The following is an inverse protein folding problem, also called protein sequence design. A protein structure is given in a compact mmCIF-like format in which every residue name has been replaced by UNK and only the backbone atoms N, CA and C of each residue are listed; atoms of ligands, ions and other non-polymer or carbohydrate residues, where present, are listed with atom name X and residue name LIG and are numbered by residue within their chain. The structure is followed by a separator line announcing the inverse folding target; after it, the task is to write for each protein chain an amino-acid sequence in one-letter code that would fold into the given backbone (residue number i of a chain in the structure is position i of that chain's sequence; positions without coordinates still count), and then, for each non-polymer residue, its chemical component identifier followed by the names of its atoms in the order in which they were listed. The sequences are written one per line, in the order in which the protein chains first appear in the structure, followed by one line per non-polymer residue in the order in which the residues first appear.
data_IF_652134571354
#
_entry.id   IF_652134571354
#
_cell.length_a   1.000
_cell.length_b   1.000
_cell.length_c   1.000
_cell.angle_alpha   90.00
_cell.angle_beta   90.00
_cell.angle_gamma   90.00
#
_symmetry.space_group_name_H-M   'P 1'
#
loop_
_entity.id
_entity.type
_entity.pdbx_description
1 polymer ?
#
# COMPACT_ATOMS: atom_id res chain seq x y z
N UNK A 1 5.92 -25.37 65.28
CA UNK A 1 6.72 -26.34 64.11
C UNK A 1 6.18 -27.68 63.67
N UNK A 2 5.76 -27.66 62.36
CA UNK A 2 5.01 -28.91 61.89
C UNK A 2 5.35 -28.91 60.47
N UNK A 3 6.21 -29.91 59.98
CA UNK A 3 7.01 -30.10 58.71
C UNK A 3 5.86 -29.53 57.13
N UNK A 4 6.67 -29.09 56.47
CA UNK A 4 6.66 -29.03 54.99
C UNK A 4 5.97 -29.95 54.07
N UNK A 5 4.73 -30.34 54.10
CA UNK A 5 4.09 -30.55 52.88
C UNK A 5 4.79 -29.87 51.38
N UNK A 6 5.86 -30.20 50.93
CA UNK A 6 6.22 -29.98 49.40
C UNK A 6 4.79 -29.77 48.34
N UNK A 7 4.37 -28.73 47.53
CA UNK A 7 3.32 -28.91 46.06
C UNK A 7 3.24 -30.58 45.55
N UNK A 8 2.29 -30.86 45.93
CA UNK A 8 1.91 -31.98 44.92
C UNK A 8 2.47 -31.01 43.76
N UNK A 9 3.38 -31.74 42.65
CA UNK A 9 3.41 -31.12 40.81
C UNK A 9 2.08 -31.96 40.69
N UNK A 10 1.29 -31.44 40.25
CA UNK A 10 0.19 -31.88 39.56
C UNK A 10 0.70 -32.86 38.13
N UNK A 11 0.41 -33.83 37.83
CA UNK A 11 0.99 -35.12 37.43
C UNK A 11 0.30 -34.66 35.38
N UNK A 12 -0.47 -33.95 35.13
CA UNK A 12 -1.33 -33.54 33.95
C UNK A 12 -0.98 -32.75 33.23
N UNK A 13 0.30 -32.16 33.09
CA UNK A 13 0.11 -31.18 32.14
C UNK A 13 0.74 -31.64 31.20
N UNK A 14 -0.72 -31.93 29.95
CA UNK A 14 -0.09 -33.00 29.22
C UNK A 14 0.33 -32.36 28.24
N UNK A 15 1.27 -32.19 27.97
CA UNK A 15 2.47 -31.75 26.73
C UNK A 15 1.83 -31.78 25.28
N UNK A 16 1.05 -33.02 25.42
CA UNK A 16 0.45 -33.55 24.31
C UNK A 16 -0.43 -32.84 23.80
N UNK A 17 -1.37 -31.73 24.35
CA UNK A 17 -2.56 -31.23 23.76
C UNK A 17 -1.58 -29.23 23.73
N UNK A 18 -0.44 -29.29 24.12
CA UNK A 18 -0.03 -27.92 23.86
C UNK A 18 0.87 -27.90 22.07
N UNK A 19 -0.24 -27.11 21.25
CA UNK A 19 -0.46 -26.94 20.20
C UNK A 19 1.01 -26.88 19.69
N UNK A 20 1.87 -27.10 19.15
CA UNK A 20 3.05 -27.16 18.53
C UNK A 20 3.30 -25.95 17.40
N UNK A 21 3.44 -24.66 17.14
CA UNK A 21 3.68 -23.73 16.45
C UNK A 21 4.28 -24.28 15.47
N UNK A 22 4.19 -23.88 13.86
CA UNK A 22 4.93 -24.00 12.98
C UNK A 22 5.85 -23.22 12.90
N UNK A 23 7.33 -24.01 11.83
CA UNK A 23 8.30 -22.75 12.08
C UNK A 23 8.18 -21.54 11.75
N UNK A 24 9.13 -20.62 12.85
CA UNK A 24 9.06 -19.33 12.46
C UNK A 24 7.66 -18.49 12.65
N UNK A 25 6.68 -18.93 13.96
CA UNK A 25 5.80 -19.02 14.30
C UNK A 25 6.10 -19.41 15.45
N UNK A 26 5.44 -18.22 16.92
CA UNK A 26 5.48 -18.33 17.88
C UNK A 26 4.02 -18.00 18.58
N UNK A 27 3.65 -18.90 19.68
CA UNK A 27 1.93 -19.14 20.17
C UNK A 27 2.10 -18.40 21.74
N UNK A 28 1.90 -17.06 21.70
CA UNK A 28 1.90 -16.69 23.03
C UNK A 28 0.57 -16.48 24.17
N UNK A 29 0.41 -17.30 25.06
CA UNK A 29 -0.93 -17.19 25.78
C UNK A 29 -1.35 -15.93 26.38
N UNK A 30 -2.62 -15.14 25.91
CA UNK A 30 -2.98 -14.15 26.50
C UNK A 30 -3.28 -14.21 28.12
N UNK A 31 -3.39 -15.37 28.58
CA UNK A 31 -3.81 -15.62 29.76
C UNK A 31 -3.09 -16.94 30.18
N UNK A 32 -3.01 -16.59 31.76
CA UNK A 32 -2.30 -17.96 32.40
C UNK A 32 -2.85 -19.03 32.34
N UNK A 33 -4.46 -19.02 32.10
CA UNK A 33 -5.40 -20.10 31.99
C UNK A 33 -6.35 -20.15 30.44
N UNK A 34 -5.48 -21.31 29.87
CA UNK A 34 -6.21 -21.42 28.34
C UNK A 34 -6.88 -22.64 28.01
N UNK A 35 -8.03 -22.76 27.74
CA UNK A 35 -9.76 -22.95 27.60
C UNK A 35 -9.23 -24.68 27.17
N UNK A 36 -8.33 -25.26 26.94
CA UNK A 36 -7.97 -26.29 26.90
C UNK A 36 -8.22 -27.24 25.45
N UNK A 37 -9.01 -26.67 24.94
CA UNK A 37 -9.48 -26.87 23.69
C UNK A 37 -8.32 -26.98 22.92
N UNK A 38 -8.49 -27.99 21.62
CA UNK A 38 -7.63 -27.98 20.86
C UNK A 38 -7.90 -27.38 19.89
N UNK A 39 -6.99 -26.53 19.02
CA UNK A 39 -6.59 -25.59 18.10
C UNK A 39 -7.70 -24.14 18.13
N UNK A 40 -7.99 -23.85 19.63
CA UNK A 40 -8.14 -22.53 19.85
C UNK A 40 -7.21 -21.45 19.95
N UNK A 41 -7.68 -20.64 18.78
CA UNK A 41 -6.58 -19.39 18.67
C UNK A 41 -6.97 -18.55 19.06
N UNK A 42 -8.29 -18.35 20.18
CA UNK A 42 -8.27 -16.93 21.06
C UNK A 42 -7.77 -16.87 21.73
N UNK A 43 -7.21 -17.99 22.68
CA UNK A 43 -6.61 -18.02 23.52
C UNK A 43 -4.90 -17.38 23.63
N UNK A 44 -4.34 -17.50 22.09
CA UNK A 44 -2.93 -17.07 21.66
C UNK A 44 -2.77 -16.13 21.09
N UNK A 45 -1.62 -15.11 21.29
CA UNK A 45 -1.25 -14.21 20.41
C UNK A 45 -0.09 -15.00 18.83
N UNK A 46 -0.31 -15.10 17.96
CA UNK A 46 0.39 -15.76 16.63
C UNK A 46 1.02 -14.83 16.89
N UNK A 47 2.59 -14.73 17.17
CA UNK A 47 3.90 -13.97 16.53
C UNK A 47 4.18 -14.66 14.97
N UNK A 48 4.59 -13.96 14.48
CA UNK A 48 5.34 -14.50 12.46
C UNK A 48 6.38 -13.65 12.98
N UNK A 49 7.58 -14.55 12.96
CA UNK A 49 9.04 -13.95 12.94
C UNK A 49 9.70 -13.06 11.61
N UNK A 50 8.51 -13.59 10.58
CA UNK A 50 9.49 -13.38 9.39
C UNK A 50 8.37 -11.66 8.79
N UNK A 51 7.26 -11.64 9.37
CA UNK A 51 6.52 -10.59 9.37
C UNK A 51 6.94 -9.34 10.60
N UNK A 52 7.41 -9.43 11.82
CA UNK A 52 8.37 -8.21 12.56
C UNK A 52 9.26 -8.25 11.66
N UNK A 53 10.19 -8.89 11.33
CA UNK A 53 11.19 -8.47 10.01
C UNK A 53 10.98 -7.61 9.14
N UNK A 54 9.69 -7.89 8.60
CA UNK A 54 9.34 -6.59 7.59
C UNK A 54 9.00 -5.68 8.05
N UNK A 55 8.27 -5.64 9.21
CA UNK A 55 7.19 -4.62 9.73
C UNK A 55 8.33 -3.55 10.28
N UNK A 56 9.39 -4.34 11.32
CA UNK A 56 10.80 -3.17 11.20
C UNK A 56 11.20 -2.16 9.90
N UNK A 57 11.62 -3.37 9.04
CA UNK A 57 11.90 -3.03 8.01
C UNK A 57 11.06 -1.75 6.81
N UNK A 58 9.79 -1.84 7.43
CA UNK A 58 8.80 -1.43 6.65
C UNK A 58 8.97 0.25 7.29
N UNK A 59 8.63 0.41 8.62
CA UNK A 59 8.97 1.63 9.92
C UNK A 59 10.42 2.13 9.20
N UNK A 60 11.35 1.57 9.11
CA UNK A 60 12.88 2.30 8.90
C UNK A 60 12.84 2.66 7.31
N UNK A 61 12.27 1.95 6.67
CA UNK A 61 12.05 2.83 5.07
C UNK A 61 10.92 4.20 5.26
N UNK A 62 9.97 3.77 5.77
CA UNK A 62 8.98 5.24 6.21
C UNK A 62 9.80 6.21 6.73
N UNK A 63 10.52 6.07 7.77
CA UNK A 63 11.27 6.85 8.04
C UNK A 63 12.18 7.95 7.32
N UNK A 64 13.60 6.59 6.00
CA UNK A 64 14.05 7.26 4.88
C UNK A 64 12.86 7.93 4.02
N UNK A 65 12.23 8.03 3.84
CA UNK A 65 11.18 8.58 2.75
C UNK A 65 10.43 9.67 3.67
N UNK A 66 10.83 9.69 4.86
CA UNK A 66 10.05 11.28 5.25
C UNK A 66 11.37 12.43 5.22
N UNK A 67 12.48 11.64 5.53
CA UNK A 67 13.88 12.42 5.50
C UNK A 67 14.08 12.90 3.44
N UNK A 68 13.50 12.16 3.00
CA UNK A 68 13.76 11.97 1.42
C UNK A 68 12.54 13.43 1.08
N UNK A 69 11.92 13.08 1.52
CA UNK A 69 10.31 14.65 1.54
C UNK A 69 11.12 15.71 1.77
N UNK A 70 11.60 15.69 3.03
CA UNK A 70 11.71 16.89 3.44
C UNK A 70 12.97 17.40 2.67
N UNK A 71 14.12 16.57 2.45
CA UNK A 71 14.66 17.08 1.54
C UNK A 71 15.03 17.55 -0.03
N UNK A 72 13.45 17.15 -0.58
CA UNK A 72 13.51 17.46 -1.75
C UNK A 72 12.49 18.85 -1.52
N UNK A 73 11.60 19.18 -0.49
CA UNK A 73 11.19 20.78 -0.13
C UNK A 73 12.12 21.80 0.00
N UNK A 74 13.18 21.26 0.74
CA UNK A 74 14.09 22.18 0.89
C UNK A 74 14.70 22.63 -0.18
N UNK A 75 15.21 21.57 -1.45
CA UNK A 75 15.70 22.01 -2.62
C UNK A 75 14.80 22.78 -3.56
N UNK A 76 13.23 22.18 -3.44
CA UNK A 76 12.23 22.76 -4.09
C UNK A 76 12.46 24.33 -4.17
N UNK A 77 12.45 24.67 -2.26
CA UNK A 77 12.70 25.76 -1.89
C UNK A 77 13.84 26.61 -2.33
N UNK A 78 15.06 26.12 -2.69
CA UNK A 78 16.30 26.04 -3.17
C UNK A 78 16.06 26.87 -4.41
N UNK A 79 15.39 26.23 -5.53
CA UNK A 79 15.39 25.95 -7.08
C UNK A 79 14.41 27.40 -7.50
N UNK A 80 13.15 27.23 -6.43
CA UNK A 80 11.87 27.66 -6.98
C UNK A 80 11.35 28.81 -6.16
N UNK A 81 12.34 28.63 -4.78
CA UNK A 81 11.94 29.87 -3.92
C UNK A 81 12.63 31.13 -3.97
N UNK A 82 13.85 30.91 -4.82
CA UNK A 82 14.70 32.60 -5.17
C UNK A 82 13.82 33.86 -5.06
N UNK A 83 14.56 34.95 -5.47
CA UNK A 83 14.02 36.12 -4.99
C UNK A 83 12.96 36.80 -6.16
N UNK A 84 11.47 35.70 -6.67
CA UNK A 84 10.82 36.51 -7.99
C UNK A 84 9.62 36.66 -7.17
N UNK A 85 9.47 37.11 -6.12
CA UNK A 85 8.01 37.26 -5.47
C UNK A 85 8.36 39.20 -4.96
N UNK A 86 7.89 39.88 -5.57
CA UNK A 86 7.65 41.56 -5.50
C UNK A 86 7.18 41.50 -4.28
N UNK A 87 7.99 42.17 -3.11
CA UNK A 87 7.47 42.93 -1.87
C UNK A 87 6.56 43.95 -2.27
N UNK A 88 5.26 43.79 -2.57
CA UNK A 88 4.16 44.83 -2.44
C UNK A 88 4.29 45.02 -1.15
N UNK A 89 4.80 45.55 -0.79
CA UNK A 89 4.31 46.77 0.08
C UNK A 89 2.83 46.91 0.94
N UNK A 90 2.87 46.65 2.15
CA UNK A 90 1.38 46.58 2.59
C UNK A 90 0.35 47.96 2.43
N UNK A 91 -0.41 48.47 2.48
CA UNK A 91 -0.98 49.75 2.14
C UNK A 91 -1.81 50.03 3.44
N UNK A 92 -1.49 51.05 4.37
CA UNK A 92 -1.80 51.38 6.00
C UNK A 92 -3.18 51.32 5.43
N UNK A 93 -4.22 51.19 6.55
CA UNK A 93 -5.36 51.37 7.24
C UNK A 93 -6.09 52.04 6.36
N UNK A 94 -7.40 52.06 6.00
CA UNK A 94 -8.83 52.29 5.81
C UNK A 94 -10.12 51.52 6.00
N UNK A 95 -10.60 51.67 6.93
CA UNK A 95 -12.30 51.47 7.12
C UNK A 95 -13.21 51.94 6.05
N UNK A 96 -13.98 50.84 5.79
CA UNK A 96 -15.28 50.82 5.49
C UNK A 96 -16.24 49.57 5.27
N UNK A 97 -17.39 50.06 6.29
CA UNK A 97 -18.47 48.83 5.97
C UNK A 97 -18.88 48.35 4.49
N UNK A 98 -19.28 47.56 4.20
CA UNK A 98 -20.97 47.38 3.42
C UNK A 98 -20.91 46.15 3.21
N UNK A 99 -22.30 45.35 3.40
CA UNK A 99 -22.87 44.36 2.89
C UNK A 99 -23.87 44.63 1.55
N UNK A 100 -23.55 43.62 0.61
CA UNK A 100 -25.03 43.11 -0.39
C UNK A 100 -24.47 42.39 -1.05
N UNK A 101 -25.46 41.39 -0.92
CA UNK A 101 -25.94 39.87 -1.85
C UNK A 101 -26.83 40.68 -3.07
N UNK A 102 -27.04 40.81 -4.04
CA UNK A 102 -28.37 40.07 -4.76
C UNK A 102 -27.71 39.23 -6.39
N UNK A 103 -29.19 38.58 -6.21
CA UNK A 103 -28.56 37.32 -7.46
C UNK A 103 -29.26 37.14 -8.87
N UNK A 104 -28.73 36.43 -9.99
CA UNK A 104 -29.13 36.31 -10.53
C UNK A 104 -30.30 36.76 -11.98
N UNK A 105 -30.71 36.57 -12.97
CA UNK A 105 -30.95 35.57 -13.79
C UNK A 105 -29.97 35.43 -15.56
N UNK A 106 -30.20 34.54 -16.13
CA UNK A 106 -29.94 34.81 -17.65
C UNK A 106 -29.52 33.49 -18.57
N UNK A 107 -29.89 33.28 -19.60
CA UNK A 107 -30.24 31.78 -20.01
C UNK A 107 -30.06 31.38 -21.65
N UNK A 108 -29.73 29.89 -21.60
CA UNK A 108 -30.16 29.57 -22.91
C UNK A 108 -28.76 29.27 -23.93
N UNK A 109 -28.51 28.19 -24.93
CA UNK A 109 -29.02 26.95 -24.77
C UNK A 109 -28.68 26.34 -26.17
N UNK A 110 -29.18 25.28 -26.46
CA UNK A 110 -28.47 23.96 -28.04
C UNK A 110 -27.32 23.82 -27.76
N UNK A 111 -27.26 22.58 -27.52
CA UNK A 111 -28.13 21.16 -28.02
C UNK A 111 -28.45 20.24 -29.17
N UNK A 112 -27.61 18.98 -29.14
CA UNK A 112 -27.98 17.76 -30.01
C UNK A 112 -27.43 16.80 -29.33
N UNK A 113 -27.72 16.29 -28.47
CA UNK A 113 -28.84 14.58 -28.65
C UNK A 113 -27.80 13.56 -29.41
N UNK A 114 -27.64 12.39 -28.84
CA UNK A 114 -28.11 11.70 -27.84
C UNK A 114 -27.40 10.34 -27.27
N UNK A 115 -27.41 10.50 -25.94
CA UNK A 115 -27.29 8.82 -25.17
C UNK A 115 -28.02 7.89 -26.35
N UNK A 116 -27.20 6.40 -26.03
CA UNK A 116 -27.59 5.80 -25.27
C UNK A 116 -26.23 5.51 -24.43
N UNK A 117 -26.28 4.83 -22.95
CA UNK A 117 -25.30 4.14 -21.80
C UNK A 117 -25.20 3.44 -22.95
N UNK A 118 -23.68 2.54 -23.17
CA UNK A 118 -23.87 0.99 -23.63
C UNK A 118 -22.61 1.30 -22.50
N UNK A 119 -22.97 0.22 -21.07
CA UNK A 119 -22.35 -0.55 -20.69
C UNK A 119 -21.72 -1.19 -21.85
N UNK A 120 -20.33 -1.36 -22.92
CA UNK A 120 -19.67 -2.20 -23.46
C UNK A 120 -18.18 -2.79 -22.61
N UNK A 121 -18.16 -3.40 -22.19
CA UNK A 121 -16.88 -4.07 -21.04
C UNK A 121 -15.78 -3.76 -22.83
N UNK A 122 -14.33 -3.08 -22.64
CA UNK A 122 -13.26 -3.05 -23.35
C UNK A 122 -13.27 -3.86 -24.30
N UNK A 123 -13.29 -4.26 -25.41
CA UNK A 123 -13.07 -5.05 -26.61
C UNK A 123 -12.08 -6.54 -25.84
N UNK A 124 -12.22 -7.63 -25.57
CA UNK A 124 -11.11 -8.63 -24.91
C UNK A 124 -10.43 -8.35 -26.00
N UNK A 125 -9.04 -7.80 -25.76
CA UNK A 125 -7.89 -7.69 -26.94
C UNK A 125 -7.56 -8.86 -26.94
N UNK A 126 -7.29 -9.21 -28.40
CA UNK A 126 -6.48 -10.03 -28.73
C UNK A 126 -5.44 -10.92 -27.52
N UNK A 127 -5.39 -11.90 -27.25
CA UNK A 127 -3.95 -12.17 -26.57
C UNK A 127 -2.54 -12.35 -26.76
N UNK A 128 -2.22 -11.06 -26.55
CA UNK A 128 -1.01 -10.87 -27.18
C UNK A 128 -0.66 -9.22 -27.53
N UNK A 129 -1.82 -8.52 -27.94
CA UNK A 129 -1.39 -7.18 -28.04
C UNK A 129 -1.38 -5.91 -27.05
N UNK A 130 -0.24 -4.78 -27.06
CA UNK A 130 -0.27 -4.38 -26.40
C UNK A 130 -1.18 -3.04 -26.25
N UNK A 131 -1.95 -2.84 -24.81
CA UNK A 131 -3.25 -2.26 -24.41
C UNK A 131 -2.91 -0.59 -24.13
N UNK A 132 -1.24 -0.52 -23.99
CA UNK A 132 -0.77 0.99 -23.40
C UNK A 132 0.73 1.04 -23.63
N UNK A 133 0.96 1.92 -23.89
CA UNK A 133 2.49 2.35 -23.86
C UNK A 133 2.93 3.81 -23.61
N UNK A 134 4.04 4.17 -22.70
CA UNK A 134 4.78 4.95 -22.11
C UNK A 134 5.96 4.87 -22.91
N UNK A 135 6.25 6.62 -23.32
CA UNK A 135 7.78 7.18 -23.52
C UNK A 135 8.48 7.75 -23.00
N UNK A 136 9.99 7.36 -22.83
CA UNK A 136 10.63 8.25 -21.55
C UNK A 136 10.95 9.42 -22.69
N UNK A 137 11.62 10.76 -21.96
CA UNK A 137 12.09 11.65 -22.34
C UNK A 137 13.39 11.19 -23.45
N UNK A 138 13.87 12.06 -24.32
CA UNK A 138 15.01 11.55 -24.93
C UNK A 138 16.08 11.81 -24.10
N UNK A 139 16.82 10.21 -23.86
CA UNK A 139 17.77 10.25 -23.25
C UNK A 139 19.12 10.12 -23.97
N UNK A 140 20.18 10.04 -23.41
CA UNK A 140 21.51 10.27 -23.67
C UNK A 140 22.15 9.00 -23.22
N UNK A 141 22.81 7.92 -23.92
CA UNK A 141 23.94 6.89 -23.76
C UNK A 141 25.41 7.03 -24.19
N UNK A 142 25.96 7.67 -23.02
CA UNK A 142 27.63 8.40 -23.21
C UNK A 142 28.66 6.63 -23.71
N UNK A 143 28.17 5.67 -23.43
CA UNK A 143 29.03 4.59 -24.17
C UNK A 143 28.72 4.33 -25.21
N UNK A 144 27.53 4.65 -25.75
CA UNK A 144 27.38 4.90 -27.29
C UNK A 144 27.42 5.62 -28.17
N UNK A 145 27.66 6.95 -26.84
CA UNK A 145 27.41 8.52 -27.59
C UNK A 145 25.87 8.56 -28.99
N UNK A 146 24.98 8.18 -28.08
CA UNK A 146 23.49 8.39 -29.21
C UNK A 146 22.50 8.72 -27.76
N UNK A 147 21.92 9.31 -28.63
CA UNK A 147 20.55 10.04 -28.09
C UNK A 147 19.34 8.96 -28.46
N UNK A 148 18.56 8.44 -27.38
CA UNK A 148 17.27 7.46 -27.78
C UNK A 148 16.18 7.41 -27.23
N UNK A 149 14.99 7.42 -27.48
CA UNK A 149 13.94 7.31 -26.54
C UNK A 149 13.12 6.21 -26.60
N UNK A 150 13.12 5.63 -25.08
CA UNK A 150 12.59 4.33 -24.90
C UNK A 150 11.42 4.46 -24.74
N UNK A 151 10.60 3.39 -25.31
CA UNK A 151 8.90 3.13 -25.61
C UNK A 151 8.74 2.01 -24.31
N UNK A 152 8.02 1.96 -23.95
CA UNK A 152 7.45 0.49 -22.73
C UNK A 152 6.19 0.10 -23.27
N UNK A 153 5.84 -1.04 -23.69
CA UNK A 153 4.59 -0.91 -23.79
C UNK A 153 4.15 -1.97 -22.81
N UNK A 154 2.78 -2.14 -22.49
CA UNK A 154 2.15 -3.01 -21.83
C UNK A 154 1.63 -4.23 -22.39
N UNK A 155 1.78 -5.48 -22.72
CA UNK A 155 0.50 -6.42 -22.99
C UNK A 155 0.06 -7.07 -21.75
N UNK A 156 -1.08 -7.01 -22.20
CA UNK A 156 -2.08 -8.37 -21.03
C UNK A 156 -1.08 -9.80 -20.41
N UNK A 157 -1.43 -10.18 -19.30
CA UNK A 157 -0.48 -11.55 -18.66
C UNK A 157 -1.78 -12.43 -19.41
N UNK A 158 -0.67 -13.36 -19.64
CA UNK A 158 -1.48 -14.73 -19.91
C UNK A 158 -1.97 -15.72 -19.05
N UNK A 159 -3.27 -16.19 -18.66
CA UNK A 159 -3.97 -16.41 -18.19
C UNK A 159 -3.64 -16.99 -17.19
N UNK A 160 -2.68 -18.00 -17.54
CA UNK A 160 -2.03 -18.63 -16.41
C UNK A 160 -1.37 -18.46 -15.05
N UNK A 161 -0.49 -17.03 -14.98
CA UNK A 161 0.05 -16.61 -14.72
C UNK A 161 -0.64 -15.85 -12.80
N UNK A 162 -1.85 -16.32 -12.97
CA UNK A 162 -2.28 -16.15 -11.56
C UNK A 162 -2.58 -16.89 -10.63
N UNK A 163 -1.47 -17.81 -10.22
CA UNK A 163 -2.20 -18.87 -9.56
C UNK A 163 -0.48 -19.76 -8.96
N UNK A 164 -0.20 -19.87 -7.66
CA UNK A 164 1.38 -20.89 -7.54
C UNK A 164 1.16 -21.90 -8.16
N UNK A 165 2.03 -23.47 -7.20
CA UNK A 165 2.06 -23.92 -8.01
C UNK A 165 0.98 -25.09 -7.96
N UNK A 166 0.37 -25.76 -9.21
CA UNK A 166 -0.68 -26.42 -9.50
C UNK A 166 0.40 -27.94 -9.19
N UNK A 167 -0.13 -28.74 -8.34
CA UNK A 167 0.29 -30.27 -8.17
C UNK A 167 -0.29 -31.04 -9.27
N UNK A 168 0.30 -31.76 -10.14
CA UNK A 168 -0.57 -32.84 -11.13
C UNK A 168 -1.02 -33.44 -10.93
N UNK A 169 -2.10 -33.40 -10.83
CA UNK A 169 -3.05 -34.73 -10.54
C UNK A 169 -3.00 -35.70 -11.72
N UNK A 170 -2.28 -36.93 -11.03
CA UNK A 170 -1.86 -38.10 -11.64
C UNK A 170 -3.21 -38.78 -12.46
N UNK A 171 -2.75 -39.30 -13.80
CA UNK A 171 -3.78 -39.80 -14.77
C UNK A 171 -4.32 -40.93 -13.93
N UNK A 172 -5.64 -41.71 -14.06
CA UNK A 172 -5.94 -42.79 -13.84
C UNK A 172 -6.91 -42.84 -14.84
N UNK A 173 -6.36 -44.42 -15.90
CA UNK A 173 -7.00 -45.03 -16.59
C UNK A 173 -8.35 -45.08 -17.02
#
# INVERSE_FOLDING_TARGET
MAPRNPLAKDPLHDDSLLMIPPPGFKFIPKSEVICGKAGCFECFDIYCERCESKDRRIVELEMRNNDLVKYITQLQAKLFGGPSVSQRRPPASGSAFSSRVPSAPGPGGSGYSGYPSQCAPPPVGQAGEPFAFIQSPILYDPSMDLSYVATTSFTPAPPDSIGGPSVPLGGRK
#
